data_IF_674099917022
#
_entry.id   IF_674099917022
#
_cell.length_a   1.000
_cell.length_b   1.000
_cell.length_c   1.000
_cell.angle_alpha   90.00
_cell.angle_beta   90.00
_cell.angle_gamma   90.00
#
_symmetry.space_group_name_H-M   'P 1'
#
loop_
_entity.id
_entity.type
_entity.pdbx_description
1 polymer ?
#
# COMPACT_ATOMS: atom_id res chain seq x y z
N UNK A 1 5.41 -7.47 28.64
CA UNK A 1 6.40 -7.06 27.79
C UNK A 1 6.46 -5.96 26.98
N UNK A 2 4.83 -6.39 26.50
CA UNK A 2 4.60 -5.05 25.13
C UNK A 2 4.31 -3.28 25.78
N UNK A 3 4.31 -3.18 27.54
CA UNK A 3 3.88 -2.53 28.10
C UNK A 3 5.30 -1.55 28.41
N UNK A 4 6.13 -2.73 28.02
CA UNK A 4 7.92 -2.34 28.79
C UNK A 4 8.48 -1.59 27.32
N UNK A 5 7.85 -2.33 26.09
CA UNK A 5 8.99 -2.26 24.79
C UNK A 5 8.05 -0.97 24.40
N UNK A 6 6.40 -0.48 24.86
CA UNK A 6 5.60 0.71 24.13
C UNK A 6 6.49 1.89 25.11
N UNK A 7 6.72 1.71 26.22
CA UNK A 7 7.50 2.83 26.86
C UNK A 7 9.05 2.78 26.63
N UNK A 8 9.83 2.09 26.17
CA UNK A 8 11.06 2.09 25.93
C UNK A 8 11.19 2.85 24.49
N UNK A 9 10.16 2.66 23.35
CA UNK A 9 10.69 3.43 22.22
C UNK A 9 9.82 4.97 22.46
N UNK A 10 8.82 4.94 22.85
CA UNK A 10 8.07 5.94 23.09
C UNK A 10 9.52 6.97 24.12
N UNK A 11 9.56 6.87 25.03
CA UNK A 11 10.63 7.25 26.09
C UNK A 11 11.87 7.86 24.80
N UNK A 12 12.68 6.60 24.20
CA UNK A 12 13.70 6.70 23.39
C UNK A 12 13.60 8.21 22.43
N UNK A 13 12.24 8.01 21.62
CA UNK A 13 12.06 9.11 20.88
C UNK A 13 12.09 10.22 21.86
N UNK A 14 11.41 10.84 22.55
CA UNK A 14 11.23 11.74 23.28
C UNK A 14 12.78 12.37 23.81
N UNK A 15 13.56 11.59 24.38
CA UNK A 15 15.10 11.53 24.73
C UNK A 15 15.69 12.52 23.63
N UNK A 16 15.87 11.45 22.46
CA UNK A 16 17.19 11.95 21.57
C UNK A 16 16.23 12.83 20.61
N UNK A 17 15.18 13.40 20.36
CA UNK A 17 13.97 14.62 19.86
C UNK A 17 14.37 15.53 20.83
N UNK A 18 14.30 15.68 22.09
CA UNK A 18 14.37 17.18 22.79
C UNK A 18 15.53 17.06 23.88
N UNK A 19 16.34 16.21 24.33
CA UNK A 19 17.16 16.08 25.27
C UNK A 19 18.45 15.61 24.81
N UNK A 20 18.53 15.08 23.90
CA UNK A 20 20.06 15.11 22.75
C UNK A 20 20.59 15.99 22.58
N UNK A 21 22.14 15.78 21.93
CA UNK A 21 22.78 17.08 21.04
C UNK A 21 22.16 17.01 20.09
N UNK A 22 21.96 18.34 19.65
CA UNK A 22 21.65 19.20 18.14
C UNK A 22 22.31 18.52 16.85
N UNK A 23 21.90 17.56 16.31
CA UNK A 23 22.52 17.28 15.34
C UNK A 23 22.26 17.79 13.94
N UNK A 24 21.61 18.68 13.75
CA UNK A 24 21.28 19.72 12.97
C UNK A 24 22.49 21.25 12.30
N UNK A 25 22.44 21.34 13.41
CA UNK A 25 23.78 22.42 13.00
C UNK A 25 25.02 22.54 13.01
N UNK A 26 25.31 20.60 13.11
CA UNK A 26 26.68 20.00 12.70
C UNK A 26 26.50 19.60 11.34
N UNK A 27 25.47 19.60 10.02
CA UNK A 27 25.37 18.79 8.71
C UNK A 27 26.33 19.99 8.16
N UNK A 28 27.21 19.11 7.35
CA UNK A 28 27.63 19.63 5.53
C UNK A 28 26.35 20.25 5.03
N UNK A 29 26.41 21.22 4.65
CA UNK A 29 25.48 21.46 3.24
C UNK A 29 24.92 20.85 2.39
N UNK A 30 24.07 20.07 2.56
CA UNK A 30 23.71 18.84 1.44
C UNK A 30 24.39 19.22 -0.25
N UNK A 31 25.00 18.47 -0.66
CA UNK A 31 25.43 18.73 -1.88
C UNK A 31 24.40 18.83 -2.84
N UNK A 32 24.48 19.25 -3.98
CA UNK A 32 22.83 18.96 -4.89
C UNK A 32 22.88 18.09 -5.38
N UNK A 33 22.96 17.12 -5.01
CA UNK A 33 24.13 15.90 -6.07
C UNK A 33 23.02 14.67 -5.62
N UNK A 34 22.67 14.71 -4.33
CA UNK A 34 21.63 13.30 -3.89
C UNK A 34 20.28 13.18 -4.17
N UNK A 35 19.69 12.01 -4.75
CA UNK A 35 18.40 11.88 -5.04
C UNK A 35 18.12 12.34 -3.83
N UNK A 36 16.82 13.05 -4.31
CA UNK A 36 15.24 13.32 -3.43
C UNK A 36 14.91 12.22 -2.76
N UNK A 37 15.12 11.86 -1.40
CA UNK A 37 13.92 11.58 -0.66
C UNK A 37 13.11 12.40 -0.55
N UNK A 38 11.32 12.66 -0.49
CA UNK A 38 10.53 13.44 -0.70
C UNK A 38 10.96 15.30 0.22
N UNK A 39 10.45 16.04 -0.75
CA UNK A 39 10.68 17.57 -0.24
C UNK A 39 9.95 17.94 0.66
N UNK A 40 10.72 18.03 1.76
CA UNK A 40 9.76 18.85 2.68
C UNK A 40 9.85 20.66 2.18
N UNK A 41 8.47 21.03 2.04
CA UNK A 41 8.09 22.35 1.79
C UNK A 41 9.30 23.15 1.31
N UNK A 42 9.09 23.25 -0.19
CA UNK A 42 9.93 24.51 -0.61
C UNK A 42 10.04 25.67 -0.52
N UNK A 43 10.90 26.24 0.50
CA UNK A 43 11.18 27.41 0.51
C UNK A 43 12.88 28.20 -0.10
N UNK A 44 12.25 28.61 -1.02
CA UNK A 44 13.43 29.40 -1.63
C UNK A 44 13.72 30.50 -1.00
N UNK A 45 14.90 30.23 -0.62
CA UNK A 45 15.94 31.16 0.44
C UNK A 45 17.48 30.43 1.05
N UNK A 46 18.06 31.14 0.65
CA UNK A 46 19.89 31.04 0.75
C UNK A 46 19.86 30.80 2.18
N UNK A 47 20.51 29.56 2.30
CA UNK A 47 21.33 29.00 3.84
C UNK A 47 20.63 29.75 4.31
N UNK A 48 20.07 29.54 4.97
CA UNK A 48 19.22 29.42 6.52
C UNK A 48 19.47 28.55 7.51
N UNK A 49 20.04 28.50 8.32
CA UNK A 49 20.23 27.75 9.32
C UNK A 49 18.55 27.28 9.75
N UNK A 50 18.26 26.08 9.96
CA UNK A 50 17.13 25.47 10.49
C UNK A 50 16.85 26.10 12.08
N UNK A 51 16.10 27.46 12.17
CA UNK A 51 15.93 27.40 13.38
C UNK A 51 14.76 27.51 13.79
N UNK A 52 13.82 26.29 14.68
CA UNK A 52 13.20 25.78 15.28
C UNK A 52 12.01 27.07 15.72
N UNK A 53 11.51 27.03 15.31
CA UNK A 53 9.89 28.51 15.98
C UNK A 53 8.91 27.05 16.63
N UNK A 54 8.33 27.98 17.81
CA UNK A 54 7.04 27.19 18.11
C UNK A 54 5.57 27.70 17.24
N UNK A 55 5.20 26.10 17.49
CA UNK A 55 4.51 26.37 16.50
C UNK A 55 2.97 27.35 16.22
N UNK A 56 2.38 27.97 15.27
CA UNK A 56 1.46 28.74 15.62
C UNK A 56 0.38 28.48 16.53
N UNK A 57 -0.11 29.46 16.60
CA UNK A 57 -1.60 29.06 17.52
C UNK A 57 -2.38 28.20 17.45
N UNK A 58 -2.99 28.34 16.24
CA UNK A 58 -4.14 27.25 15.36
C UNK A 58 -3.02 25.63 15.01
N UNK A 59 -2.33 24.83 15.61
CA UNK A 59 -1.37 24.37 16.00
C UNK A 59 -1.77 23.88 17.31
N UNK A 60 -1.02 24.84 18.41
CA UNK A 60 -1.58 24.34 19.46
C UNK A 60 -2.36 24.48 20.25
N UNK A 61 -3.26 25.17 20.08
CA UNK A 61 -4.32 25.40 21.05
C UNK A 61 -5.24 24.07 20.73
N UNK A 62 -5.19 23.32 19.96
CA UNK A 62 -5.94 21.71 19.91
C UNK A 62 -5.29 20.96 20.15
N UNK A 63 -3.95 21.03 20.11
CA UNK A 63 -3.04 20.10 21.11
C UNK A 63 -3.22 20.67 22.40
N UNK A 64 -3.46 21.72 23.07
CA UNK A 64 -3.74 21.41 24.42
C UNK A 64 -4.98 21.21 24.65
N UNK A 65 -6.23 21.22 24.24
CA UNK A 65 -7.42 21.04 24.16
C UNK A 65 -7.35 19.42 24.59
N UNK A 66 -6.90 18.60 23.40
CA UNK A 66 -6.79 17.23 23.77
C UNK A 66 -6.07 16.57 24.89
N UNK A 67 -4.97 17.18 24.80
CA UNK A 67 -3.92 17.14 26.36
C UNK A 67 -4.69 17.47 27.50
N UNK A 68 -6.05 18.50 27.51
CA UNK A 68 -6.43 18.58 28.85
C UNK A 68 -7.97 17.86 28.69
N UNK A 69 -8.34 17.43 27.83
CA UNK A 69 -9.36 16.39 27.68
C UNK A 69 -9.14 14.72 27.93
N UNK A 70 -7.81 14.64 27.51
CA UNK A 70 -6.87 12.90 27.65
C UNK A 70 -7.21 12.88 29.02
N UNK A 71 -6.49 14.20 29.50
CA UNK A 71 -6.20 13.87 31.25
C UNK A 71 -7.83 13.63 32.57
N UNK A 72 -8.89 14.94 31.56
CA UNK A 72 -10.07 14.85 32.45
C UNK A 72 -10.52 13.74 32.02
N UNK A 73 -10.94 13.15 30.76
CA UNK A 73 -11.63 11.48 30.71
C UNK A 73 -10.77 10.46 31.20
N UNK A 74 -9.40 10.59 31.77
CA UNK A 74 -8.82 9.24 32.15
C UNK A 74 -9.38 9.38 33.68
N UNK A 75 -9.12 10.31 34.35
CA UNK A 75 -9.34 10.78 35.68
C UNK A 75 -11.33 10.62 35.70
N UNK A 76 -12.57 10.84 34.58
CA UNK A 76 -13.24 10.36 34.60
C UNK A 76 -13.88 9.42 35.35
N UNK A 77 -13.43 8.15 33.72
CA UNK A 77 -13.50 7.13 34.00
C UNK A 77 -12.86 6.02 34.71
N UNK A 78 -11.72 6.48 35.20
CA UNK A 78 -10.82 5.95 36.63
C UNK A 78 -12.30 5.67 37.83
N UNK A 79 -12.84 6.36 38.13
CA UNK A 79 -13.58 6.41 39.18
C UNK A 79 -15.07 5.65 39.26
N UNK A 80 -15.21 4.52 40.01
CA UNK A 80 -16.11 3.76 40.74
C UNK A 80 -16.61 3.07 39.21
N UNK A 81 -15.71 2.30 38.50
CA UNK A 81 -16.05 1.25 36.94
C UNK A 81 -16.88 1.91 36.66
N UNK A 82 -17.11 3.45 36.36
CA UNK A 82 -17.13 3.91 35.02
C UNK A 82 -17.69 3.56 33.86
N UNK A 83 -15.96 3.22 33.75
CA UNK A 83 -15.49 2.70 32.29
C UNK A 83 -15.94 1.27 32.15
N UNK A 84 -16.10 0.68 32.90
CA UNK A 84 -16.35 -0.78 32.50
C UNK A 84 -18.16 -0.96 32.37
N UNK A 85 -19.08 0.05 33.41
CA UNK A 85 -20.58 -0.05 32.99
C UNK A 85 -20.58 0.87 31.56
N UNK A 86 -19.85 1.38 31.52
CA UNK A 86 -19.95 2.20 30.07
C UNK A 86 -20.16 0.96 28.09
N UNK A 87 -18.66 0.32 29.10
CA UNK A 87 -18.25 -0.86 27.81
C UNK A 87 -19.55 -2.08 28.04
N UNK A 88 -20.47 -2.25 29.11
CA UNK A 88 -21.02 -3.44 29.83
C UNK A 88 -22.51 -3.93 28.16
N UNK A 89 -22.88 -2.61 28.03
CA UNK A 89 -23.91 -2.86 27.05
C UNK A 89 -23.28 -3.38 25.82
N UNK A 90 -22.05 -3.50 25.61
CA UNK A 90 -21.64 -3.90 23.86
C UNK A 90 -20.36 -5.26 24.20
N UNK A 91 -19.88 -5.51 25.27
CA UNK A 91 -19.04 -6.87 26.00
C UNK A 91 -20.16 -7.59 26.85
N UNK A 92 -20.99 -7.41 26.68
CA UNK A 92 -21.90 -8.07 28.03
C UNK A 92 -21.63 -8.13 29.61
N UNK A 93 -22.09 -8.38 30.45
CA UNK A 93 -21.29 -8.69 31.67
C UNK A 93 -20.99 -10.39 32.06
N UNK A 94 -19.58 -9.99 32.44
CA UNK A 94 -18.67 -11.48 32.95
C UNK A 94 -18.03 -10.93 33.86
N UNK A 95 -18.57 -11.56 35.06
CA UNK A 95 -17.39 -11.27 36.12
C UNK A 95 -16.33 -12.02 36.20
N UNK A 96 -14.87 -12.21 35.62
CA UNK A 96 -13.89 -12.92 35.47
C UNK A 96 -13.59 -13.05 36.53
N UNK A 97 -13.82 -14.49 37.01
CA UNK A 97 -13.01 -15.15 38.38
C UNK A 97 -11.52 -15.05 38.16
N UNK A 98 -10.62 -14.11 37.66
CA UNK A 98 -9.03 -13.80 37.89
C UNK A 98 -8.77 -14.41 38.63
N UNK A 99 -7.63 -15.63 39.05
CA UNK A 99 -6.93 -15.76 40.14
C UNK A 99 -6.18 -14.29 40.42
N UNK A 100 -5.89 -13.31 39.38
CA UNK A 100 -5.02 -12.25 39.84
C UNK A 100 -5.96 -11.16 39.95
N UNK A 101 -5.63 -10.14 40.89
CA UNK A 101 -6.43 -8.90 41.17
C UNK A 101 -6.48 -8.16 40.27
N UNK A 102 -7.41 -6.96 40.09
CA UNK A 102 -6.92 -5.76 39.24
C UNK A 102 -5.69 -5.23 39.45
N UNK A 103 -5.70 -4.75 40.99
CA UNK A 103 -4.64 -4.22 41.18
C UNK A 103 -3.26 -4.92 41.16
N UNK A 104 -2.77 -6.05 41.25
CA UNK A 104 -1.83 -6.76 40.53
C UNK A 104 -1.67 -6.98 39.02
N UNK A 105 -2.26 -6.73 38.43
CA UNK A 105 -2.39 -6.92 37.10
C UNK A 105 -1.58 -5.18 36.67
N UNK A 106 -2.18 -3.95 37.46
CA UNK A 106 -2.37 -2.25 37.16
C UNK A 106 -0.50 -2.47 37.66
N UNK A 107 -0.33 -2.69 38.71
CA UNK A 107 1.04 -2.61 39.41
C UNK A 107 2.02 -4.04 38.90
N UNK A 108 1.58 -4.94 38.29
CA UNK A 108 3.09 -5.62 37.61
C UNK A 108 2.93 -4.67 36.21
N UNK A 109 2.09 -3.92 35.26
CA UNK A 109 2.30 -3.50 34.17
C UNK A 109 2.99 -2.35 34.39
N UNK A 110 2.45 -0.68 35.31
CA UNK A 110 3.12 -0.17 35.88
C UNK A 110 5.01 -0.45 35.86
N UNK A 111 5.00 -1.62 36.57
CA UNK A 111 6.43 -2.18 36.80
C UNK A 111 7.54 -2.07 35.74
N UNK A 112 6.26 -3.13 34.69
CA UNK A 112 6.93 -3.11 33.48
C UNK A 112 7.50 -2.15 32.60
N UNK A 113 6.42 -0.97 32.64
CA UNK A 113 6.68 0.35 32.46
C UNK A 113 7.83 1.15 32.59
N UNK A 114 7.97 0.97 33.91
CA UNK A 114 8.81 1.80 34.32
C UNK A 114 10.23 1.47 34.31
N UNK A 115 10.58 0.11 34.12
CA UNK A 115 11.47 -0.62 33.74
C UNK A 115 11.88 -0.67 31.95
N UNK A 116 11.34 -0.45 31.38
CA UNK A 116 11.26 -0.18 30.01
C UNK A 116 11.71 1.30 29.79
N UNK A 117 10.98 2.60 30.70
CA UNK A 117 11.46 4.07 30.93
C UNK A 117 13.38 3.79 30.98
N UNK A 118 13.34 2.76 32.44
CA UNK A 118 14.57 2.94 32.76
C UNK A 118 15.38 2.45 32.36
N UNK A 119 15.07 1.75 31.52
CA UNK A 119 16.07 1.29 30.47
C UNK A 119 16.22 2.26 28.99
N UNK A 120 15.46 2.83 29.14
CA UNK A 120 15.88 3.96 27.50
C UNK A 120 16.35 4.75 28.35
N UNK A 121 16.36 5.29 29.32
CA UNK A 121 17.09 6.66 29.82
C UNK A 121 18.67 5.93 30.35
N UNK A 122 18.87 4.95 30.32
CA UNK A 122 20.19 4.59 30.58
C UNK A 122 20.95 4.38 29.71
N UNK A 123 20.32 4.15 28.37
CA UNK A 123 20.75 3.60 27.29
C UNK A 123 20.84 5.14 26.40
N UNK A 124 19.63 6.33 26.42
CA UNK A 124 19.73 6.84 25.24
C UNK A 124 19.82 8.51 25.61
N UNK A 125 19.88 8.59 27.11
CA UNK A 125 19.50 9.76 28.19
C UNK A 125 21.10 10.10 28.92
N UNK A 126 21.70 8.88 29.11
CA UNK A 126 22.95 9.22 29.63
C UNK A 126 24.33 9.16 28.64
N UNK A 127 23.81 8.56 27.69
CA UNK A 127 25.18 8.22 26.88
C UNK A 127 24.99 8.96 25.02
N UNK A 128 25.97 9.87 24.42
CA UNK A 128 25.30 9.72 23.07
C UNK A 128 25.37 8.99 22.03
N UNK A 129 24.84 8.77 21.89
CA UNK A 129 23.95 7.59 20.40
C UNK A 129 25.06 8.25 18.71
N UNK A 130 25.45 7.22 18.47
CA UNK A 130 25.89 7.79 17.04
C UNK A 130 25.29 7.74 16.24
N UNK A 131 25.45 8.90 15.57
CA UNK A 131 24.64 9.09 14.13
C UNK A 131 24.62 7.99 13.09
N UNK A 132 25.53 7.16 12.56
CA UNK A 132 25.90 5.83 11.87
C UNK A 132 25.19 4.98 13.05
N UNK A 133 23.89 4.37 12.17
CA UNK A 133 23.41 3.05 12.89
C UNK A 133 24.80 1.82 13.19
N UNK A 134 24.59 1.51 14.14
CA UNK A 134 25.92 0.17 14.50
C UNK A 134 25.14 -1.43 13.53
N UNK A 135 25.79 -1.86 12.87
CA UNK A 135 25.55 -3.03 12.60
C UNK A 135 25.15 -4.24 13.84
N UNK A 136 23.85 -4.53 13.38
CA UNK A 136 23.11 -4.78 14.57
C UNK A 136 23.32 -6.34 14.56
N UNK A 137 22.10 -7.16 14.87
CA UNK A 137 21.78 -8.83 15.20
C UNK A 137 21.05 -8.76 13.58
N UNK A 138 20.94 -10.01 13.31
CA UNK A 138 19.50 -10.45 12.38
C UNK A 138 18.05 -9.74 13.21
N UNK A 139 18.10 -10.17 13.85
CA UNK A 139 16.61 -9.55 14.51
C UNK A 139 16.46 -7.76 14.03
N UNK A 140 17.77 -7.13 14.66
CA UNK A 140 17.64 -5.47 14.28
C UNK A 140 17.52 -5.07 13.13
N UNK A 141 18.09 -5.70 12.30
CA UNK A 141 17.96 -5.40 10.48
C UNK A 141 16.64 -6.07 10.28
N UNK A 142 15.92 -6.75 10.94
CA UNK A 142 14.75 -7.24 9.90
C UNK A 142 13.88 -5.94 10.80
N UNK A 143 14.06 -5.68 12.21
CA UNK A 143 12.73 -4.80 12.93
C UNK A 143 13.19 -3.69 12.09
N UNK A 144 14.35 -3.16 11.43
CA UNK A 144 14.73 -2.01 10.85
C UNK A 144 13.85 -2.00 9.51
N UNK A 145 13.49 -2.76 8.65
CA UNK A 145 13.02 -3.41 7.71
C UNK A 145 11.78 -3.55 7.77
N UNK A 146 10.94 -2.94 8.75
CA UNK A 146 9.24 -3.42 9.10
C UNK A 146 9.51 -5.25 8.85
N UNK A 147 10.25 -6.05 9.46
CA UNK A 147 10.21 -7.32 9.60
C UNK A 147 10.18 -7.99 8.32
N UNK A 148 10.70 -7.26 7.64
CA UNK A 148 10.35 -7.48 6.22
C UNK A 148 8.89 -8.06 5.25
N UNK A 149 8.48 -7.35 6.39
CA UNK A 149 6.56 -7.09 5.42
C UNK A 149 6.07 -6.50 4.46
N UNK A 150 6.95 -5.43 4.34
CA UNK A 150 7.05 -4.89 2.94
C UNK A 150 7.46 -5.60 2.09
N UNK A 151 8.81 -6.17 2.44
CA UNK A 151 9.12 -6.96 0.90
C UNK A 151 8.59 -7.66 0.74
N UNK A 152 7.87 -8.64 1.95
CA UNK A 152 6.75 -9.91 1.81
C UNK A 152 6.20 -9.36 0.52
N UNK A 153 5.36 -8.45 0.75
CA UNK A 153 4.34 -7.76 0.31
C UNK A 153 4.17 -7.24 -0.90
N UNK A 154 5.29 -6.18 -1.00
CA UNK A 154 6.35 -6.15 -2.72
C UNK A 154 6.03 -7.29 -3.51
N UNK A 155 7.12 -8.17 -3.32
CA UNK A 155 7.68 -9.52 -3.61
C UNK A 155 6.22 -10.29 -4.56
N UNK A 156 5.53 -10.99 -3.63
CA UNK A 156 4.22 -11.69 -3.61
C UNK A 156 3.26 -11.12 -4.16
N UNK A 157 2.73 -10.08 -3.66
CA UNK A 157 1.63 -9.30 -4.11
C UNK A 157 1.62 -8.26 -4.80
N UNK A 158 2.46 -7.23 -4.95
CA UNK A 158 2.74 -6.51 -5.66
C UNK A 158 3.33 -7.07 -7.19
N UNK A 159 4.57 -7.46 -7.53
CA UNK A 159 5.37 -7.64 -8.45
C UNK A 159 4.36 -8.96 -8.68
N UNK A 160 3.68 -9.73 -7.96
CA UNK A 160 3.11 -11.22 -8.57
C UNK A 160 1.64 -10.40 -9.49
N UNK A 161 1.22 -9.70 -8.70
CA UNK A 161 0.03 -8.96 -9.12
C UNK A 161 0.39 -8.24 -10.39
N UNK A 162 1.04 -7.84 -10.38
CA UNK A 162 2.01 -6.73 -12.05
C UNK A 162 2.21 -8.20 -13.43
N UNK A 163 2.51 -8.90 -12.67
CA UNK A 163 3.15 -10.55 -13.48
C UNK A 163 1.58 -11.03 -14.48
N UNK A 164 0.70 -11.39 -13.13
CA UNK A 164 -0.73 -11.71 -13.51
C UNK A 164 -1.36 -10.31 -14.26
N UNK A 165 -1.43 -9.72 -14.19
CA UNK A 165 -2.38 -8.19 -14.95
C UNK A 165 -1.31 -8.37 -15.92
N UNK A 166 -0.47 -8.41 -16.65
CA UNK A 166 0.05 -8.16 -17.71
C UNK A 166 0.21 -9.28 -18.61
N UNK A 167 0.29 -11.11 -17.98
CA UNK A 167 0.03 -11.77 -18.69
C UNK A 167 -1.47 -11.87 -19.12
N UNK A 168 -2.31 -11.46 -18.59
CA UNK A 168 -3.97 -11.32 -18.67
C UNK A 168 -4.19 -10.12 -19.50
N UNK A 169 -3.36 -9.31 -20.11
CA UNK A 169 -4.08 -8.29 -20.85
C UNK A 169 -2.59 -8.19 -22.01
N UNK A 170 -1.77 -9.43 -22.27
CA UNK A 170 -0.75 -9.97 -23.10
C UNK A 170 -1.99 -10.83 -23.86
N UNK A 171 -2.50 -12.05 -23.29
CA UNK A 171 -3.92 -13.13 -23.54
C UNK A 171 -4.55 -12.13 -24.13
N UNK A 172 -5.50 -11.01 -23.78
CA UNK A 172 -6.34 -10.19 -24.25
C UNK A 172 -5.89 -9.86 -25.66
N UNK A 173 -4.91 -9.02 -25.71
CA UNK A 173 -4.44 -8.68 -27.31
C UNK A 173 -3.90 -9.46 -28.13
N UNK A 174 -3.70 -10.77 -27.84
CA UNK A 174 -3.09 -11.81 -28.44
C UNK A 174 -4.34 -12.80 -28.90
N UNK A 175 -5.39 -13.25 -28.00
CA UNK A 175 -6.22 -14.12 -28.48
C UNK A 175 -7.57 -13.45 -28.44
N UNK A 176 -7.96 -12.40 -27.93
CA UNK A 176 -9.13 -11.85 -28.32
C UNK A 176 -9.43 -10.90 -29.37
N UNK A 177 -8.43 -10.15 -29.50
CA UNK A 177 -8.41 -9.59 -30.97
C UNK A 177 -7.60 -9.79 -31.69
N UNK A 178 -7.10 -10.65 -31.92
CA UNK A 178 -6.28 -11.95 -32.78
C UNK A 178 -7.72 -12.26 -33.39
N UNK A 179 -8.66 -13.01 -32.18
CA UNK A 179 -9.87 -13.52 -32.99
C UNK A 179 -11.13 -12.73 -33.39
N UNK A 180 -10.96 -11.41 -33.14
CA UNK A 180 -11.56 -10.59 -34.04
C UNK A 180 -11.37 -10.04 -35.41
N UNK A 181 -9.95 -9.76 -35.51
CA UNK A 181 -9.15 -9.14 -36.43
C UNK A 181 -9.09 -9.86 -37.50
N UNK A 182 -8.62 -11.27 -36.66
CA UNK A 182 -8.48 -12.65 -37.81
C UNK A 182 -10.13 -12.76 -38.73
N UNK A 183 -11.25 -12.24 -37.95
CA UNK A 183 -12.94 -12.65 -38.59
C UNK A 183 -12.74 -11.70 -39.44
N UNK A 184 -12.28 -9.90 -39.45
CA UNK A 184 -12.26 -9.26 -40.00
C UNK A 184 -11.45 -9.14 -41.44
N UNK A 185 -10.54 -10.05 -40.99
CA UNK A 185 -9.28 -10.15 -42.24
C UNK A 185 -9.79 -11.24 -43.09
N UNK A 186 -10.61 -12.87 -42.78
CA UNK A 186 -10.85 -13.64 -43.64
C UNK A 186 -12.18 -12.76 -44.63
N UNK A 187 -13.21 -12.36 -43.10
CA UNK A 187 -14.27 -11.94 -44.39
C UNK A 187 -13.89 -11.17 -45.65
N UNK A 188 -12.95 -9.88 -45.34
CA UNK A 188 -12.27 -8.80 -46.67
C UNK A 188 -11.90 -9.85 -47.45
N UNK A 189 -10.79 -10.61 -46.60
CA UNK A 189 -10.25 -11.53 -48.24
C UNK A 189 -11.43 -12.28 -48.82
N UNK A 190 -12.03 -12.65 -47.97
CA UNK A 190 -13.09 -13.23 -48.96
C UNK A 190 -14.05 -12.26 -50.03
N UNK A 191 -14.08 -11.16 -49.56
CA UNK A 191 -14.60 -10.12 -49.99
C UNK A 191 -14.07 -9.84 -51.20
N UNK A 192 -12.73 -9.73 -51.23
CA UNK A 192 -11.87 -9.62 -52.19
C UNK A 192 -11.58 -10.56 -53.26
N UNK A 193 -11.70 -11.42 -52.81
CA UNK A 193 -11.60 -12.83 -53.62
C UNK A 193 -12.87 -12.68 -54.51
N UNK A 194 -13.88 -12.61 -53.99
CA UNK A 194 -15.27 -13.04 -54.67
C UNK A 194 -15.48 -12.03 -55.38
N UNK A 195 -14.77 -10.26 -55.41
CA UNK A 195 -14.89 -9.32 -56.44
C UNK A 195 -14.02 -9.46 -57.23
N UNK A 196 -12.97 -10.52 -57.60
CA UNK A 196 -12.40 -11.08 -58.67
C UNK A 196 -13.48 -11.31 -59.96
N UNK A 197 -14.21 -11.95 -59.60
CA UNK A 197 -15.24 -12.60 -60.64
C UNK A 197 -16.05 -11.42 -60.95
N UNK A 198 -15.94 -10.53 -60.83
CA UNK A 198 -16.90 -9.47 -61.31
C UNK A 198 -16.03 -8.90 -61.79
N UNK A 199 -15.57 -9.20 -63.31
CA UNK A 199 -14.60 -8.78 -64.21
C UNK A 199 -14.44 -7.78 -64.90
N UNK A 200 -16.14 -7.57 -65.52
CA UNK A 200 -16.33 -6.48 -66.11
C UNK A 200 -16.60 -6.86 -67.97
N UNK A 201 -16.43 -7.95 -68.11
CA UNK A 201 -15.98 -8.52 -69.63
C UNK A 201 -17.01 -9.36 -69.93
N UNK A 202 -18.30 -8.66 -70.70
CA UNK A 202 -19.34 -9.46 -71.08
C UNK A 202 -19.07 -10.72 -72.03
N UNK A 203 -18.50 -11.49 -72.12
CA UNK A 203 -17.80 -12.46 -72.40
C UNK A 203 -17.56 -13.78 -71.08
N UNK A 204 -17.14 -13.27 -69.51
CA UNK A 204 -16.97 -14.03 -68.98
C UNK A 204 -18.39 -14.25 -68.07
N UNK A 205 -19.12 -13.28 -68.32
CA UNK A 205 -20.98 -13.11 -67.78
C UNK A 205 -21.43 -14.10 -68.60
N UNK A 206 -21.70 -14.26 -70.04
CA UNK A 206 -22.22 -14.74 -70.90
C UNK A 206 -21.77 -16.51 -70.82
N UNK A 207 -20.68 -16.61 -70.33
CA UNK A 207 -20.18 -18.32 -70.19
C UNK A 207 -20.51 -18.72 -68.68
N UNK A 208 -20.36 -17.67 -67.51
CA UNK A 208 -20.80 -18.12 -66.62
C UNK A 208 -22.71 -18.44 -66.46
N UNK A 209 -23.61 -17.43 -67.35
CA UNK A 209 -24.91 -17.57 -67.02
C UNK A 209 -25.20 -19.10 -67.70
N UNK A 210 -24.42 -19.08 -69.04
CA UNK A 210 -24.90 -20.77 -69.54
C UNK A 210 -24.76 -21.68 -69.22
N UNK A 211 -23.09 -21.46 -68.38
CA UNK A 211 -22.82 -22.33 -67.52
C UNK A 211 -23.55 -22.51 -66.59
N UNK A 212 -24.41 -21.51 -65.79
CA UNK A 212 -25.67 -21.97 -64.34
C UNK A 212 -26.51 -22.15 -65.12
N UNK A 213 -27.19 -21.70 -66.54
CA UNK A 213 -28.44 -22.19 -66.66
C UNK A 213 -28.28 -24.23 -67.30
N UNK A 214 -26.84 -24.27 -67.69
CA UNK A 214 -27.16 -25.97 -68.07
C UNK A 214 -27.31 -26.75 -66.90
N UNK A 215 -26.35 -26.43 -65.80
CA UNK A 215 -26.12 -26.90 -64.13
C UNK A 215 -27.90 -26.89 -64.03
N UNK A 216 -28.39 -25.77 -63.80
CA UNK A 216 -30.25 -25.98 -63.12
C UNK A 216 -30.48 -26.70 -63.87
N UNK A 217 -30.57 -26.75 -65.43
CA UNK A 217 -31.10 -27.98 -66.37
C UNK A 217 -30.66 -29.06 -66.06
N UNK A 218 -29.32 -29.80 -65.95
CA UNK A 218 -29.10 -31.32 -65.23
C UNK A 218 -29.42 -31.16 -63.91
N UNK A 219 -29.75 -30.30 -62.78
CA UNK A 219 -29.92 -30.62 -61.15
C UNK A 219 -31.80 -31.02 -61.31
N UNK A 220 -32.52 -30.31 -62.21
CA UNK A 220 -33.60 -30.36 -62.22
C UNK A 220 -34.18 -31.79 -63.14
N UNK A 221 -33.51 -32.12 -64.07
CA UNK A 221 -33.16 -33.21 -64.80
C UNK A 221 -33.19 -34.48 -63.91
N UNK A 222 -32.31 -34.42 -63.58
CA UNK A 222 -31.72 -35.01 -62.05
C UNK A 222 -32.84 -35.56 -60.82
N UNK A 223 -33.29 -34.31 -60.66
CA UNK A 223 -34.56 -34.06 -59.55
C UNK A 223 -35.51 -34.71 -60.29
N UNK A 224 -35.44 -34.96 -61.39
CA UNK A 224 -37.24 -35.57 -61.93
C UNK A 224 -37.02 -37.10 -62.42
N UNK A 225 -35.34 -37.23 -62.16
CA UNK A 225 -35.28 -38.80 -62.28
C UNK A 225 -35.16 -39.69 -60.93
N UNK A 226 -34.76 -39.15 -60.02
CA UNK A 226 -35.52 -39.86 -58.87
C UNK A 226 -37.01 -39.83 -58.65
#
# INVERSE_FOLDING_TARGET
>A
LGAAITAFYMTRVMLMTFFGEERWRNQPTRSPQAPSAEPAAEHHGEHAEPHPHESPKVMTIPMIVLAVGSVFGGAFFSIGDRFLHWLEPVTGHSEGNSPLSAAAVTGGTMVCLLIGVGIAYAMYGRRPVPSVAPRGSLLTRAARRDLLQDDFNHVVLVRGGEHLTRSLVYVDHTLVDGVVNGTAASVGGLSGRMRKLQNGFARSYAVSMFGGAALLIAATLLMRAV
#
